data_IF_948472386472
#
_entry.id   IF_948472386472
#
_cell.length_a   1.000
_cell.length_b   1.000
_cell.length_c   1.000
_cell.angle_alpha   90.00
_cell.angle_beta   90.00
_cell.angle_gamma   90.00
#
_symmetry.space_group_name_H-M   'P 1'
#
loop_
_entity.id
_entity.type
_entity.pdbx_description
1 polymer ?
#
# COMPACT_ATOMS: atom_id res chain seq x y z
N UNK A 1 -16.36 4.55 -14.43
CA UNK A 1 -16.35 2.97 -13.37
C UNK A 1 -16.82 3.48 -12.49
N UNK A 2 -17.29 2.21 -11.73
CA UNK A 2 -17.40 2.50 -10.12
C UNK A 2 -16.32 2.52 -9.84
N UNK A 3 -15.89 2.55 -7.87
CA UNK A 3 -14.95 2.49 -7.16
C UNK A 3 -14.42 1.01 -7.14
N UNK A 4 -15.39 0.06 -6.97
CA UNK A 4 -15.86 -1.11 -6.71
C UNK A 4 -15.08 -1.65 -8.05
N UNK A 5 -15.33 -1.64 -9.04
CA UNK A 5 -14.91 -1.78 -11.20
C UNK A 5 -13.37 -1.82 -10.80
N UNK A 6 -12.85 -0.66 -9.97
CA UNK A 6 -11.32 -0.36 -10.17
C UNK A 6 -10.91 -1.05 -9.26
N UNK A 7 -11.57 -1.70 -7.97
CA UNK A 7 -10.63 -2.87 -7.27
C UNK A 7 -10.43 -3.70 -7.07
N UNK A 8 -12.01 -4.16 -8.21
CA UNK A 8 -11.80 -5.16 -8.27
C UNK A 8 -11.02 -5.83 -9.90
N UNK A 9 -10.74 -4.83 -10.85
CA UNK A 9 -9.76 -4.88 -12.13
C UNK A 9 -8.55 -4.82 -11.52
N UNK A 10 -8.03 -4.31 -10.29
CA UNK A 10 -6.61 -4.29 -9.54
C UNK A 10 -6.04 -5.46 -8.99
N UNK A 11 -7.55 -6.36 -8.33
CA UNK A 11 -7.32 -7.59 -7.79
C UNK A 11 -7.11 -9.01 -8.92
N UNK A 12 -7.84 -8.46 -10.22
CA UNK A 12 -7.93 -9.90 -11.40
C UNK A 12 -6.53 -9.44 -12.48
N UNK A 13 -6.59 -7.99 -12.55
CA UNK A 13 -5.78 -7.98 -13.87
C UNK A 13 -4.22 -8.01 -13.36
N UNK A 14 -3.72 -6.95 -12.22
CA UNK A 14 -2.82 -7.24 -11.22
C UNK A 14 -1.86 -8.28 -10.23
N UNK A 15 -3.13 -8.93 -10.33
CA UNK A 15 -2.64 -10.27 -9.19
C UNK A 15 -2.40 -9.27 -7.94
N UNK A 16 -3.10 -8.27 -7.81
CA UNK A 16 -2.55 -8.04 -6.13
C UNK A 16 -3.23 -7.99 -5.03
N UNK A 17 -2.78 -8.50 -3.76
CA UNK A 17 -3.62 -8.34 -2.74
C UNK A 17 -4.33 -7.01 -2.30
N UNK A 18 -5.52 -7.00 -1.66
CA UNK A 18 -5.98 -5.45 -1.71
C UNK A 18 -6.89 -5.73 -0.61
N UNK A 19 -6.40 -4.45 -0.06
CA UNK A 19 -7.42 -4.10 1.61
C UNK A 19 -8.08 -2.73 1.48
N UNK A 20 -9.00 -2.87 2.11
CA UNK A 20 -9.85 -1.60 1.96
C UNK A 20 -10.03 -0.89 3.25
N UNK A 21 -9.86 0.69 3.54
CA UNK A 21 -10.39 0.85 4.98
C UNK A 21 -11.54 2.03 4.78
N UNK A 22 -12.76 1.67 5.35
CA UNK A 22 -13.73 2.25 5.26
C UNK A 22 -13.78 3.18 6.91
N UNK A 23 -14.62 4.27 6.73
CA UNK A 23 -15.05 4.90 7.68
C UNK A 23 -16.71 4.03 8.33
N UNK A 24 -16.79 4.82 9.23
CA UNK A 24 -18.17 4.16 9.68
C UNK A 24 -19.74 4.38 9.10
N UNK A 25 -19.56 5.05 8.23
CA UNK A 25 -20.61 5.46 7.11
C UNK A 25 -20.33 5.20 5.58
N UNK A 26 -19.28 4.18 5.18
CA UNK A 26 -18.67 3.61 4.37
C UNK A 26 -17.83 4.68 3.47
N UNK A 27 -17.11 5.69 3.97
CA UNK A 27 -16.83 6.17 2.84
C UNK A 27 -14.95 5.96 2.88
N UNK A 28 -14.52 5.93 1.58
CA UNK A 28 -12.71 5.63 1.92
C UNK A 28 -11.99 6.72 2.55
N UNK A 29 -11.16 5.59 3.24
CA UNK A 29 -9.98 6.25 4.50
C UNK A 29 -8.53 5.82 3.56
N UNK A 30 -8.76 4.27 2.98
CA UNK A 30 -7.74 3.98 2.66
C UNK A 30 -7.71 2.21 1.60
N UNK A 31 -6.57 2.53 0.90
CA UNK A 31 -6.17 1.10 0.44
C UNK A 31 -4.96 0.60 0.70
N UNK A 32 -4.65 -0.62 1.34
CA UNK A 32 -3.58 -1.21 1.10
C UNK A 32 -3.44 -2.45 -0.24
N UNK A 33 -2.40 -2.14 -0.67
CA UNK A 33 -1.87 -2.48 -2.26
C UNK A 33 -0.67 -3.54 -1.78
N UNK A 34 -0.31 -4.86 -2.51
CA UNK A 34 0.59 -5.54 -2.41
C UNK A 34 0.87 -7.13 -3.13
N UNK A 35 1.53 -7.32 -4.24
CA UNK A 35 1.45 -7.85 -5.21
C UNK A 35 2.36 -9.51 -4.69
N UNK A 36 2.49 -10.31 -5.45
CA UNK A 36 3.43 -11.28 -5.01
C UNK A 36 4.80 -11.02 -4.39
N UNK A 37 5.50 -10.67 -5.87
CA UNK A 37 6.99 -10.20 -5.96
C UNK A 37 7.22 -9.23 -4.22
N UNK A 38 6.14 -8.07 -4.53
CA UNK A 38 6.69 -7.75 -2.93
C UNK A 38 6.32 -7.77 -1.82
N UNK A 39 5.79 -9.26 -1.79
CA UNK A 39 5.48 -9.88 -0.29
C UNK A 39 7.23 -10.74 -0.45
N UNK A 40 7.53 -11.24 -1.78
CA UNK A 40 8.83 -12.31 -1.57
C UNK A 40 9.76 -11.28 -1.70
N UNK A 41 10.02 -10.14 -1.98
CA UNK A 41 11.04 -9.04 -1.73
C UNK A 41 11.12 -8.93 -0.31
N UNK A 42 10.07 -9.05 0.76
CA UNK A 42 10.46 -8.51 1.50
C UNK A 42 10.96 -9.38 3.03
N UNK A 43 9.97 -11.03 2.08
CA UNK A 43 10.78 -12.07 3.16
C UNK A 43 12.14 -11.89 2.88
N UNK A 44 12.86 -11.83 1.66
CA UNK A 44 14.36 -11.71 1.36
C UNK A 44 14.80 -11.05 2.37
N UNK A 45 14.43 -9.76 2.50
CA UNK A 45 15.21 -8.80 3.19
C UNK A 45 13.86 -8.11 4.07
N UNK A 46 13.98 -8.49 5.11
CA UNK A 46 12.94 -7.87 6.43
C UNK A 46 13.43 -6.71 7.38
N UNK A 47 14.79 -6.70 6.97
CA UNK A 47 15.92 -5.75 8.17
C UNK A 47 15.36 -4.18 8.28
N UNK A 48 15.17 -3.72 7.29
CA UNK A 48 14.89 -2.37 7.18
C UNK A 48 13.89 -1.98 6.20
N UNK A 49 12.91 -1.18 6.40
CA UNK A 49 11.81 -1.24 5.97
C UNK A 49 11.40 0.98 6.12
N UNK A 50 11.45 1.20 4.84
CA UNK A 50 11.77 2.28 4.65
C UNK A 50 10.18 3.12 4.03
N UNK A 51 9.21 3.86 4.69
CA UNK A 51 8.45 4.72 4.05
C UNK A 51 8.35 6.28 3.69
N UNK A 52 7.45 6.20 2.58
CA UNK A 52 7.73 7.66 1.65
C UNK A 52 6.18 7.58 1.19
N UNK A 53 6.10 9.50 1.30
CA UNK A 53 4.89 9.54 0.75
C UNK A 53 4.72 10.42 -0.36
N UNK A 54 4.59 10.35 -1.52
CA UNK A 54 3.94 11.37 -2.53
C UNK A 54 2.54 11.63 -2.65
N UNK A 55 2.62 12.83 -3.06
CA UNK A 55 1.29 13.26 -3.21
C UNK A 55 0.92 14.09 -5.06
N UNK A 56 2.68 13.73 -6.00
CA UNK A 56 2.21 14.02 -7.15
C UNK A 56 1.89 12.82 -7.76
N UNK A 57 1.85 12.02 -7.52
CA UNK A 57 1.46 10.93 -8.66
C UNK A 57 -0.30 10.59 -8.98
N UNK A 58 -1.09 11.39 -8.17
CA UNK A 58 -2.20 11.27 -8.40
C UNK A 58 -3.03 12.62 -8.62
N UNK A 59 -3.63 13.02 -9.54
CA UNK A 59 -4.41 14.16 -9.73
C UNK A 59 -5.37 14.44 -8.19
N UNK A 60 -5.59 13.67 -8.07
CA UNK A 60 -6.73 12.95 -6.76
C UNK A 60 -6.65 13.99 -5.37
N UNK A 61 -5.41 14.33 -5.22
CA UNK A 61 -4.43 14.78 -4.25
C UNK A 61 -4.87 13.71 -3.19
N UNK A 62 -4.64 12.36 -3.67
CA UNK A 62 -4.39 11.39 -2.44
C UNK A 62 -2.66 11.12 -1.97
N UNK A 63 -2.27 11.09 -0.94
CA UNK A 63 -0.80 10.29 -0.71
C UNK A 63 -0.83 9.31 -1.09
N UNK A 64 -0.05 9.26 -2.13
CA UNK A 64 0.63 7.91 -2.42
C UNK A 64 1.64 7.16 -1.00
N UNK A 65 1.67 6.09 -0.26
CA UNK A 65 2.34 5.57 0.38
C UNK A 65 3.13 4.39 -0.22
N UNK A 66 4.14 4.60 -0.48
CA UNK A 66 5.38 3.09 -1.10
C UNK A 66 6.05 2.90 0.15
N UNK A 67 6.24 1.56 0.67
CA UNK A 67 6.92 0.95 1.47
C UNK A 67 8.04 0.62 0.48
N UNK A 68 9.39 0.74 1.06
CA UNK A 68 10.87 0.50 -0.05
C UNK A 68 11.60 -0.72 0.98
N UNK A 69 12.44 -1.58 0.65
CA UNK A 69 13.16 -2.61 1.23
C UNK A 69 14.29 -2.28 0.60
N UNK A 70 15.47 -2.27 1.41
CA UNK A 70 16.80 -2.31 0.90
C UNK A 70 17.52 -3.86 0.60
N UNK A 71 18.05 -4.46 -0.62
CA UNK A 71 18.76 -5.83 -1.06
C UNK A 71 19.63 -6.09 -0.13
N UNK A 72 20.34 -6.97 -0.08
CA UNK A 72 21.81 -7.22 0.17
C UNK A 72 23.36 -6.38 -0.53
N UNK A 73 22.90 -5.86 -1.68
CA UNK A 73 23.29 -5.00 -2.60
C UNK A 73 23.40 -3.39 -2.33
N UNK A 74 22.65 -3.06 -1.43
CA UNK A 74 21.44 -1.82 -0.97
C UNK A 74 20.98 -1.24 -2.35
N UNK A 75 20.11 -2.14 -3.28
CA UNK A 75 19.21 -1.56 -4.11
C UNK A 75 17.65 -1.64 -3.40
N UNK A 76 16.85 -0.61 -3.54
CA UNK A 76 15.61 -0.24 -3.23
C UNK A 76 14.95 -1.37 -3.94
N UNK A 77 13.93 -2.17 -3.11
CA UNK A 77 12.36 -2.42 -3.94
C UNK A 77 11.27 -2.15 -3.16
N UNK A 78 10.00 -2.05 -4.28
CA UNK A 78 9.49 -2.10 -3.51
C UNK A 78 8.76 -2.99 -2.44
N UNK A 79 7.89 -2.99 -1.45
CA UNK A 79 7.29 -3.99 -0.82
C UNK A 79 5.94 -3.59 -0.47
N UNK A 80 5.51 -2.37 -0.38
CA UNK A 80 3.46 -2.05 -0.58
C UNK A 80 3.12 -0.60 -1.05
N UNK A 81 2.22 -0.69 -1.23
CA UNK A 81 1.81 0.51 -1.64
C UNK A 81 0.48 0.74 -0.69
N UNK A 82 0.60 1.97 -0.69
CA UNK A 82 -0.88 2.41 0.11
C UNK A 82 -1.28 3.58 -0.18
N UNK A 83 -2.52 4.01 -0.53
CA UNK A 83 -3.34 4.91 -0.80
C UNK A 83 -3.97 5.33 0.50
N UNK A 84 -4.10 6.53 0.98
CA UNK A 84 -4.22 7.33 2.21
C UNK A 84 -5.14 8.15 1.57
N UNK A 85 -6.57 8.63 3.10
CA UNK A 85 -6.86 9.92 2.03
C UNK A 85 -6.32 11.29 3.18
N UNK A 86 -5.39 10.53 3.87
CA UNK A 86 -4.94 11.76 4.85
C UNK A 86 -3.55 11.21 5.61
N UNK A 87 -2.35 11.86 6.20
CA UNK A 87 -1.33 11.35 6.74
C UNK A 87 -2.06 11.33 8.37
N UNK A 88 -3.06 11.21 8.81
CA UNK A 88 -3.21 11.34 10.39
C UNK A 88 -2.94 9.49 11.27
N UNK A 89 -2.74 10.09 12.18
CA UNK A 89 -2.43 8.40 13.06
C UNK A 89 -3.31 7.13 12.35
N UNK A 90 -4.38 7.27 12.99
CA UNK A 90 -5.43 6.38 12.56
C UNK A 90 -5.15 5.30 11.47
N UNK A 91 -5.24 6.42 9.99
CA UNK A 91 -5.27 5.70 8.42
C UNK A 91 -3.70 5.15 8.48
N UNK A 92 -2.35 5.77 8.94
CA UNK A 92 -1.35 5.43 9.50
C UNK A 92 -1.06 4.22 9.80
N UNK A 93 -1.37 4.02 11.14
CA UNK A 93 -1.36 2.64 12.16
C UNK A 93 -2.46 1.91 11.50
N UNK A 94 -3.41 1.84 10.63
CA UNK A 94 -3.93 1.09 9.83
C UNK A 94 -3.22 0.32 8.75
N UNK A 95 -2.39 1.41 7.95
CA UNK A 95 -1.81 1.11 6.76
C UNK A 95 -0.67 -0.21 7.32
N UNK A 96 0.30 0.51 8.52
CA UNK A 96 1.52 -0.44 8.79
C UNK A 96 0.94 -1.53 9.36
N UNK A 97 -0.10 -1.94 10.57
CA UNK A 97 -0.37 -2.76 10.61
C UNK A 97 -1.02 -4.54 9.35
N UNK A 98 -1.59 -3.43 8.44
CA UNK A 98 -1.71 -4.37 7.39
C UNK A 98 -1.00 -5.25 6.63
N UNK A 99 0.14 -3.60 6.53
CA UNK A 99 1.83 -4.80 6.10
C UNK A 99 2.17 -5.62 7.04
N UNK A 100 2.03 -5.78 8.49
CA UNK A 100 2.80 -6.52 9.49
C UNK A 100 1.42 -7.64 9.11
N UNK A 101 0.28 -8.24 9.16
CA UNK A 101 -0.46 -9.03 9.00
C UNK A 101 -0.37 -9.95 7.43
N UNK A 102 0.15 -8.91 6.56
CA UNK A 102 0.08 -9.67 5.53
C UNK A 102 1.81 -10.14 5.03
N UNK A 103 2.39 -10.39 5.71
CA UNK A 103 3.97 -10.99 5.86
C UNK A 103 4.13 -11.26 7.28
#
# INVERSE_FOLDING_TARGET
>A
KSFEDTVEDVKKIYGCHVELLTDNDGNFLGMFLQDLRMKEEFRAFPEMVCADATYKLVDMRIPLYVLLIEDGNGQSEIAALGLLVNEQRDTLHWFFNKFKECN
#
